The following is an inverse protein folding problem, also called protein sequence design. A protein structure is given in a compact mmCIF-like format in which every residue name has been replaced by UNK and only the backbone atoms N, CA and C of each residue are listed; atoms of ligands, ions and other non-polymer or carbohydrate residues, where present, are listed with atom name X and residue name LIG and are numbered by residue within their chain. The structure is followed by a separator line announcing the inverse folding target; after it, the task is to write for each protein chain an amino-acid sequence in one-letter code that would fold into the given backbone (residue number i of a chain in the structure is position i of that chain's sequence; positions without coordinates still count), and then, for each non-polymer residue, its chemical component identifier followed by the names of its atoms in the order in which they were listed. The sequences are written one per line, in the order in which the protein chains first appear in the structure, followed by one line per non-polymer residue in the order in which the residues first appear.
data_IF_619514312472
#
_entry.id   IF_619514312472
#
_cell.length_a   1.000
_cell.length_b   1.000
_cell.length_c   1.000
_cell.angle_alpha   90.00
_cell.angle_beta   90.00
_cell.angle_gamma   90.00
#
_symmetry.space_group_name_H-M   'P 1'
#
loop_
_entity.id
_entity.type
_entity.pdbx_description
1 polymer ?
#
# COMPACT_ATOMS: atom_id res chain seq x y z
N UNK A 1 -9.85 21.71 6.11
CA UNK A 1 -8.99 20.61 5.91
C UNK A 1 -8.41 19.90 6.61
N UNK A 2 -7.55 20.58 7.19
CA UNK A 2 -6.61 20.26 8.65
C UNK A 2 -7.59 19.43 9.56
N UNK A 3 -8.20 19.81 10.16
CA UNK A 3 -9.06 19.60 11.00
C UNK A 3 -10.33 18.41 10.90
N UNK A 4 -10.77 18.62 9.28
CA UNK A 4 -11.20 16.88 8.94
C UNK A 4 -10.29 16.34 8.43
N UNK A 5 -9.17 16.31 8.32
CA UNK A 5 -8.48 15.27 8.36
C UNK A 5 -8.10 14.79 9.80
N UNK A 6 -8.15 15.38 10.58
CA UNK A 6 -7.58 14.91 11.88
C UNK A 6 -8.71 14.49 12.38
N UNK A 7 -10.18 14.67 12.32
CA UNK A 7 -11.31 14.10 12.73
C UNK A 7 -11.51 12.74 12.17
N UNK A 8 -10.95 12.73 10.52
CA UNK A 8 -11.19 11.11 10.03
C UNK A 8 -10.24 10.48 10.51
N UNK A 9 -8.85 10.78 10.92
CA UNK A 9 -7.56 10.00 11.37
C UNK A 9 -7.75 9.21 12.76
N UNK A 10 -9.34 10.13 13.89
CA UNK A 10 -9.44 8.70 14.80
C UNK A 10 -10.58 8.23 14.67
N UNK A 11 -10.77 7.85 13.30
CA UNK A 11 -11.79 6.72 12.84
C UNK A 11 -10.74 5.93 12.11
N UNK A 12 -9.54 5.67 12.31
CA UNK A 12 -8.94 4.99 11.75
C UNK A 12 -8.79 3.94 12.30
N UNK A 13 -9.39 2.16 12.15
CA UNK A 13 -9.08 0.93 12.80
C UNK A 13 -7.45 1.03 13.23
N UNK A 14 -7.85 0.92 14.41
CA UNK A 14 -6.65 0.43 15.20
C UNK A 14 -6.60 -0.95 15.68
N UNK A 15 -6.56 -1.52 15.47
CA UNK A 15 -6.71 -3.17 15.77
C UNK A 15 -5.43 -3.93 16.83
N UNK A 16 -5.69 -5.05 16.98
CA UNK A 16 -5.14 -5.42 18.28
C UNK A 16 -3.50 -5.18 17.84
N UNK A 17 -2.63 -4.39 18.88
CA UNK A 17 -1.12 -4.31 18.29
C UNK A 17 -0.50 -5.46 18.61
N UNK A 18 -0.77 -6.61 19.06
CA UNK A 18 -0.07 -7.55 19.81
C UNK A 18 -0.35 -9.05 18.54
N UNK A 19 -1.06 -8.67 17.80
CA UNK A 19 -1.13 -9.24 16.04
C UNK A 19 0.10 -9.58 15.78
N UNK A 20 0.75 -11.04 14.62
CA UNK A 20 1.73 -10.99 13.49
C UNK A 20 1.73 -9.45 12.86
N UNK A 21 2.53 -9.17 12.83
CA UNK A 21 2.88 -7.55 12.24
C UNK A 21 2.35 -8.14 10.82
N UNK A 22 2.04 -8.99 9.83
CA UNK A 22 1.72 -8.98 8.53
C UNK A 22 0.18 -9.12 8.60
N UNK A 23 -0.62 -9.88 9.53
CA UNK A 23 -2.23 -9.55 10.12
C UNK A 23 -2.09 -7.76 10.24
N UNK A 24 -1.75 -7.79 11.38
CA UNK A 24 -1.82 -6.24 11.92
C UNK A 24 -1.85 -5.04 10.78
N UNK A 25 -0.74 -5.70 9.91
CA UNK A 25 -0.58 -4.43 8.45
C UNK A 25 -1.89 -4.49 7.70
N UNK A 26 -2.19 -5.81 7.09
CA UNK A 26 -3.26 -6.41 6.50
C UNK A 26 -4.52 -5.75 6.83
N UNK A 27 -5.24 -5.98 7.97
CA UNK A 27 -5.91 -5.41 8.73
C UNK A 27 -6.51 -3.67 8.74
N UNK A 28 -4.91 -3.42 9.30
CA UNK A 28 -4.86 -1.77 9.64
C UNK A 28 -4.71 -1.47 7.95
N UNK A 29 -4.20 -1.35 7.46
CA UNK A 29 -3.82 -0.85 6.19
C UNK A 29 -5.47 -0.85 5.48
N UNK A 30 -5.74 -2.11 5.09
CA UNK A 30 -6.87 -2.30 4.12
C UNK A 30 -8.46 -1.55 5.00
N UNK A 31 -8.27 -1.42 6.35
CA UNK A 31 -9.33 -0.76 7.24
C UNK A 31 -8.87 0.55 7.00
N UNK A 32 -7.93 1.53 7.00
CA UNK A 32 -7.69 2.99 6.94
C UNK A 32 -7.61 2.95 5.05
N UNK A 33 -7.84 2.30 4.11
CA UNK A 33 -8.01 1.74 2.69
C UNK A 33 -9.49 2.52 2.63
N UNK A 34 -10.27 1.56 3.41
CA UNK A 34 -11.82 1.33 3.09
C UNK A 34 -11.98 3.27 3.60
N UNK A 35 -11.86 3.40 4.76
CA UNK A 35 -12.10 4.59 5.34
C UNK A 35 -11.94 6.10 4.15
N UNK A 36 -10.34 5.80 4.18
CA UNK A 36 -9.92 6.69 2.42
C UNK A 36 -10.80 7.16 2.16
N UNK A 37 -11.64 5.66 0.96
CA UNK A 37 -12.25 5.55 -0.33
C UNK A 37 -13.35 6.60 0.36
N UNK A 38 -14.13 6.95 1.17
CA UNK A 38 -15.51 8.02 1.39
C UNK A 38 -15.20 9.45 1.17
N UNK A 39 -13.31 9.44 1.60
CA UNK A 39 -13.28 11.10 1.62
C UNK A 39 -12.61 11.10 0.71
N UNK A 40 -12.31 11.39 -0.75
CA UNK A 40 -11.87 11.44 -1.76
C UNK A 40 -10.58 13.06 -1.80
N UNK A 41 -9.17 12.55 -2.18
CA UNK A 41 -8.48 13.57 -2.12
C UNK A 41 -7.28 13.76 -0.69
N UNK A 42 -8.26 13.02 0.49
CA UNK A 42 -7.83 13.05 1.78
C UNK A 42 -6.51 12.20 1.40
N UNK A 43 -6.22 11.31 1.26
CA UNK A 43 -5.29 9.80 0.60
C UNK A 43 -3.76 10.70 0.12
N UNK A 44 -4.49 11.60 -1.15
CA UNK A 44 -3.03 12.26 -1.99
C UNK A 44 -2.85 13.29 -0.87
N UNK A 45 -3.41 13.97 0.20
CA UNK A 45 -2.99 14.57 0.57
C UNK A 45 -2.08 14.05 2.08
N UNK A 46 -2.42 12.59 2.54
CA UNK A 46 -1.55 11.91 3.62
C UNK A 46 0.28 11.88 2.86
N UNK A 47 0.07 11.53 1.38
CA UNK A 47 1.00 10.97 0.71
C UNK A 47 2.06 12.76 0.07
N UNK A 48 1.51 13.35 0.34
CA UNK A 48 2.12 14.80 -0.35
C UNK A 48 2.36 15.20 1.11
N UNK A 49 2.17 15.33 2.18
CA UNK A 49 2.46 16.03 3.62
C UNK A 49 3.02 15.16 4.89
N UNK A 50 3.17 13.51 4.24
CA UNK A 50 3.19 12.73 5.51
C UNK A 50 1.87 12.84 6.50
N UNK A 51 2.48 12.25 7.40
CA UNK A 51 2.19 11.98 9.26
C UNK A 51 2.07 13.16 9.52
N UNK A 52 1.76 14.51 8.97
CA UNK A 52 2.18 15.82 9.95
C UNK A 52 0.87 16.31 10.55
N UNK A 53 0.43 14.97 11.50
CA UNK A 53 -0.52 15.28 12.28
C UNK A 53 -0.65 14.39 13.22
N UNK A 54 -0.77 14.96 14.78
CA UNK A 54 -0.22 14.18 15.74
C UNK A 54 -1.86 12.93 16.27
N UNK A 55 -2.72 12.88 15.53
CA UNK A 55 -3.88 12.10 14.95
C UNK A 55 -3.45 11.22 14.74
N UNK A 56 -1.68 11.08 14.10
CA UNK A 56 -1.20 9.60 13.18
C UNK A 56 -0.06 8.91 14.40
N UNK A 57 0.00 9.89 15.11
CA UNK A 57 1.00 8.88 15.91
C UNK A 57 0.89 7.89 16.48
N UNK A 58 -0.67 7.40 17.18
CA UNK A 58 -0.90 5.92 17.65
C UNK A 58 -0.83 4.89 16.67
N UNK A 59 -1.48 5.05 15.20
CA UNK A 59 -1.30 4.44 14.34
C UNK A 59 0.60 4.53 14.08
N UNK A 60 0.99 5.01 13.61
CA UNK A 60 2.78 4.56 13.07
C UNK A 60 3.20 3.93 14.45
N UNK A 61 3.22 4.17 15.79
CA UNK A 61 3.72 3.59 16.95
C UNK A 61 3.38 2.27 16.93
N UNK A 62 2.03 2.04 17.16
CA UNK A 62 1.38 0.52 16.96
C UNK A 62 2.02 -0.17 15.98
N UNK A 63 2.04 0.51 14.82
CA UNK A 63 3.16 -0.34 13.48
C UNK A 63 4.72 -0.42 13.82
N UNK A 64 5.21 0.41 13.98
CA UNK A 64 7.05 0.41 14.72
C UNK A 64 7.12 -0.57 15.63
N UNK A 65 6.00 -0.73 16.38
CA UNK A 65 5.91 -1.61 17.91
C UNK A 65 6.45 -3.21 16.98
N UNK A 66 5.12 -3.33 16.12
CA UNK A 66 5.00 -4.77 15.13
C UNK A 66 5.52 -5.29 14.55
N UNK A 67 6.41 -3.84 13.89
CA UNK A 67 7.83 -4.42 13.26
C UNK A 67 9.13 -4.28 13.67
N UNK A 68 9.12 -4.24 15.06
CA UNK A 68 10.22 -4.22 16.37
C UNK A 68 9.98 -5.47 16.63
N UNK A 69 8.55 -5.92 17.31
CA UNK A 69 8.88 -7.46 17.68
C UNK A 69 8.74 -8.65 16.42
N UNK A 70 8.88 -8.12 15.41
CA UNK A 70 8.88 -8.83 14.31
C UNK A 70 10.35 -8.55 13.75
N UNK A 71 11.49 -8.16 14.16
CA UNK A 71 12.63 -8.01 14.10
C UNK A 71 13.59 -7.73 13.09
N UNK A 72 12.43 -5.89 12.19
CA UNK A 72 12.71 -5.01 11.87
C UNK A 72 14.22 -4.23 11.81
N UNK A 73 14.05 -4.01 13.00
CA UNK A 73 15.57 -3.35 13.17
C UNK A 73 15.20 -2.00 12.95
N UNK A 74 16.57 -1.19 12.43
CA UNK A 74 16.62 -0.22 11.01
C UNK A 74 15.68 0.15 10.17
N UNK A 75 15.08 -1.21 9.64
CA UNK A 75 14.52 -1.42 8.55
C UNK A 75 12.82 -1.11 8.88
N UNK A 76 12.56 -1.13 9.84
CA UNK A 76 11.00 -0.63 10.06
C UNK A 76 10.46 0.44 9.63
N UNK A 77 11.26 1.11 9.58
CA UNK A 77 10.84 2.91 8.93
C UNK A 77 10.63 2.41 7.48
N UNK A 78 11.59 2.08 6.97
CA UNK A 78 11.58 1.62 5.16
C UNK A 78 10.19 0.48 5.51
N UNK A 79 10.13 -0.48 5.82
CA UNK A 79 9.03 -1.42 5.82
C UNK A 79 7.92 -0.49 5.67
N UNK A 80 7.30 -0.15 6.96
CA UNK A 80 6.51 0.78 7.44
C UNK A 80 5.49 1.65 6.00
N UNK A 81 6.88 2.38 5.76
CA UNK A 81 6.69 3.81 4.61
C UNK A 81 6.42 2.83 3.09
N UNK A 82 7.15 1.64 2.77
CA UNK A 82 6.48 1.27 1.23
C UNK A 82 5.36 0.09 1.48
N UNK A 83 4.99 0.01 2.42
CA UNK A 83 3.22 -1.14 2.87
C UNK A 83 2.37 0.53 2.80
N UNK A 84 2.40 1.49 3.38
CA UNK A 84 1.44 2.53 3.69
C UNK A 84 1.43 3.20 2.16
N UNK A 85 2.39 4.08 1.82
CA UNK A 85 2.21 4.92 0.49
C UNK A 85 2.08 3.51 -0.41
N UNK A 86 2.02 2.45 -0.26
CA UNK A 86 1.31 1.52 -1.54
C UNK A 86 -0.11 1.53 -1.63
N UNK A 87 -0.78 1.00 -0.02
CA UNK A 87 -1.95 1.65 -0.09
C UNK A 87 -2.71 2.52 0.00
N UNK A 88 -1.92 3.43 0.63
CA UNK A 88 -2.67 4.93 0.56
C UNK A 88 -2.13 5.22 -0.61
N UNK A 89 -1.73 4.92 -1.25
CA UNK A 89 -1.39 5.63 -2.94
C UNK A 89 -2.31 5.27 -3.80
N UNK A 90 -2.18 3.87 -3.56
CA UNK A 90 -3.54 2.91 -4.42
C UNK A 90 -5.02 4.09 -4.45
N UNK A 91 -5.14 4.39 -3.18
CA UNK A 91 -6.55 5.27 -2.90
C UNK A 91 -6.55 6.82 -3.48
N UNK A 92 -5.17 7.32 -3.72
CA UNK A 92 -4.94 8.31 -4.19
C UNK A 92 -5.03 8.26 -5.49
N UNK A 93 -4.44 7.41 -6.44
CA UNK A 93 -4.62 7.40 -7.69
C UNK A 93 -5.95 6.79 -8.27
N UNK A 94 -6.58 5.97 -7.40
CA UNK A 94 -8.12 5.56 -7.52
C UNK A 94 -9.06 7.06 -7.65
N UNK A 95 -8.81 7.99 -6.26
CA UNK A 95 -9.09 9.30 -6.44
C UNK A 95 -9.06 10.20 -7.90
N UNK A 96 -7.56 10.14 -7.85
CA UNK A 96 -7.48 10.98 -9.07
C UNK A 96 -8.44 10.52 -10.61
N UNK A 97 -8.24 9.47 -10.36
CA UNK A 97 -9.28 8.70 -11.57
C UNK A 97 -10.65 8.92 -11.85
N UNK A 98 -10.92 9.11 -10.51
CA UNK A 98 -12.59 9.24 -10.10
C UNK A 98 -12.16 10.81 -10.25
N UNK A 99 -11.66 11.64 -10.04
CA UNK A 99 -11.32 12.83 -9.82
C UNK A 99 -11.02 13.57 -11.19
N UNK A 100 -10.63 13.04 -12.44
CA UNK A 100 -10.57 13.37 -13.55
C UNK A 100 -11.16 14.48 -14.49
N UNK A 101 -12.04 15.27 -13.10
CA UNK A 101 -12.81 16.29 -13.09
C UNK A 101 -14.14 16.46 -13.39
N UNK A 102 -14.88 17.30 -13.24
CA UNK A 102 -16.29 17.56 -13.94
C UNK A 102 -16.08 17.63 -15.63
N UNK A 103 -14.69 17.85 -16.24
CA UNK A 103 -14.06 17.94 -17.35
C UNK A 103 -13.03 16.62 -18.11
N UNK A 104 -12.81 15.20 -17.56
CA UNK A 104 -12.85 13.96 -18.09
C UNK A 104 -14.12 13.61 -18.74
N UNK A 105 -14.34 13.96 -20.15
CA UNK A 105 -16.15 13.19 -20.50
C UNK A 105 -15.28 11.56 -20.07
N UNK A 106 -16.76 10.84 -20.07
CA UNK A 106 -16.92 9.55 -20.29
C UNK A 106 -16.30 8.96 -21.85
N UNK A 107 -16.52 9.78 -22.60
CA UNK A 107 -15.86 9.70 -24.10
C UNK A 107 -14.21 9.89 -24.00
N UNK A 108 -13.70 10.50 -23.30
CA UNK A 108 -11.93 10.75 -23.25
C UNK A 108 -11.20 8.89 -22.62
N UNK A 109 -12.37 8.65 -21.69
CA UNK A 109 -12.23 7.03 -20.83
C UNK A 109 -12.36 6.21 -21.64
N UNK A 110 -13.66 6.26 -22.75
CA UNK A 110 -13.60 5.05 -23.09
C UNK A 110 -12.65 5.35 -24.55
N UNK A 111 -12.15 6.53 -25.22
CA UNK A 111 -10.99 6.47 -25.93
C UNK A 111 -9.86 5.58 -25.89
N UNK A 112 -9.31 6.13 -24.45
CA UNK A 112 -8.29 5.41 -23.97
C UNK A 112 -8.24 4.19 -23.75
N UNK A 113 -9.21 3.34 -23.46
CA UNK A 113 -9.57 2.13 -23.25
C UNK A 113 -9.31 1.27 -24.68
N UNK A 114 -10.26 2.66 -25.40
CA UNK A 114 -10.26 1.60 -27.57
C UNK A 114 -8.59 1.98 -27.82
N UNK A 115 -7.94 2.88 -27.80
CA UNK A 115 -6.33 3.00 -27.86
C UNK A 115 -5.31 1.66 -27.43
N UNK A 116 -5.73 1.36 -26.10
CA UNK A 116 -5.00 0.33 -25.38
C UNK A 116 -5.56 -0.84 -25.97
N UNK A 117 -6.44 -1.52 -26.18
CA UNK A 117 -7.36 -2.45 -26.99
C UNK A 117 -6.37 -2.00 -28.79
N UNK A 118 -6.09 -0.95 -29.85
CA UNK A 118 -5.69 -1.10 -30.30
C UNK A 118 -4.11 -1.50 -30.44
N UNK A 119 -3.67 -0.66 -29.47
CA UNK A 119 -2.00 -1.13 -29.27
C UNK A 119 -2.01 -2.72 -28.58
N UNK A 120 -2.66 -3.20 -27.85
CA UNK A 120 -2.40 -4.94 -27.76
C UNK A 120 -2.75 -5.34 -28.92
N UNK A 121 -3.15 -4.93 -30.17
CA UNK A 121 -3.14 -6.35 -31.08
C UNK A 121 -1.83 -6.08 -31.71
N UNK A 122 -0.84 -5.44 -31.37
CA UNK A 122 0.56 -5.04 -32.22
C UNK A 122 1.52 -5.23 -30.96
N UNK A 123 0.91 -5.82 -29.87
CA UNK A 123 2.01 -5.38 -28.66
C UNK A 123 1.35 -6.30 -27.78
N UNK A 124 2.66 -7.84 -27.51
CA UNK A 124 1.85 -8.93 -26.49
C UNK A 124 2.09 -8.71 -24.97
N UNK A 125 3.11 -7.15 -24.58
CA UNK A 125 2.89 -6.79 -23.80
C UNK A 125 1.66 -6.16 -22.84
N UNK A 126 1.63 -5.65 -23.85
CA UNK A 126 0.44 -4.69 -23.83
C UNK A 126 -0.80 -5.56 -23.61
N UNK A 127 -1.05 -6.60 -24.60
CA UNK A 127 -2.27 -6.99 -24.62
C UNK A 127 -2.31 -7.89 -23.15
N UNK A 128 -1.18 -8.27 -22.58
CA UNK A 128 -1.13 -8.93 -21.13
C UNK A 128 -1.54 -7.67 -19.98
N UNK A 129 -1.34 -6.64 -20.23
CA UNK A 129 -1.62 -5.46 -19.10
C UNK A 129 -3.35 -5.35 -19.26
N UNK A 130 -3.72 -4.87 -20.73
CA UNK A 130 -4.98 -4.97 -20.84
C UNK A 130 -5.64 -6.14 -20.35
N UNK A 131 -5.27 -7.75 -20.26
CA UNK A 131 -6.17 -8.18 -20.32
C UNK A 131 -6.25 -8.69 -18.65
N UNK A 132 -4.81 -8.78 -17.79
CA UNK A 132 -4.91 -8.91 -16.86
C UNK A 132 -5.18 -7.37 -15.40
N UNK A 133 -5.21 -6.53 -16.09
CA UNK A 133 -5.15 -5.02 -14.78
C UNK A 133 -6.31 -4.05 -15.75
N UNK A 134 -6.14 -3.96 -16.70
CA UNK A 134 -6.79 -2.42 -17.54
C UNK A 134 -8.50 -2.93 -17.11
N UNK A 135 -8.78 -3.83 -18.34
CA UNK A 135 -10.25 -4.47 -18.31
C UNK A 135 -10.89 -5.02 -16.93
N UNK A 136 -10.42 -5.59 -16.38
CA UNK A 136 -10.66 -5.61 -14.78
C UNK A 136 -11.02 -4.27 -13.91
N UNK A 137 -9.88 -3.72 -14.05
CA UNK A 137 -10.09 -2.16 -13.40
C UNK A 137 -11.23 -1.07 -13.77
N UNK A 138 -11.26 -1.58 -15.45
CA UNK A 138 -12.47 -0.77 -15.99
C UNK A 138 -13.88 -1.31 -15.68
N UNK A 139 -14.16 -2.30 -15.41
CA UNK A 139 -15.35 -3.09 -15.41
C UNK A 139 -15.97 -4.05 -14.44
N UNK A 140 -15.14 -4.22 -13.15
CA UNK A 140 -15.04 -4.65 -12.28
C UNK A 140 -14.66 -3.97 -10.63
N UNK A 141 -15.87 -3.19 -9.83
CA UNK A 141 -15.76 -2.21 -8.85
C UNK A 141 -14.74 -2.78 -8.02
N UNK A 142 -14.71 -3.89 -7.89
CA UNK A 142 -13.67 -4.67 -6.49
C UNK A 142 -12.41 -5.04 -7.11
N UNK A 143 -12.67 -5.26 -8.48
CA UNK A 143 -10.68 -5.48 -8.60
C UNK A 143 -9.48 -5.01 -8.76
N UNK A 144 -9.81 -3.11 -7.96
CA UNK A 144 -8.12 -2.22 -7.71
C UNK A 144 -8.28 -2.30 -6.36
N UNK A 145 -9.84 -2.84 -5.36
CA UNK A 145 -9.81 -3.59 -3.93
C UNK A 145 -8.97 -5.12 -3.77
N UNK A 146 -8.98 -6.05 -4.77
CA UNK A 146 -8.36 -7.15 -4.82
C UNK A 146 -6.71 -6.96 -5.05
N UNK A 147 -6.69 -6.30 -5.95
CA UNK A 147 -5.16 -5.76 -6.68
C UNK A 147 -4.63 -5.15 -5.46
N UNK A 148 -5.07 -4.24 -4.75
CA UNK A 148 -4.14 -3.82 -3.46
C UNK A 148 -4.19 -4.38 -2.54
N UNK A 149 -4.81 -5.34 -1.91
CA UNK A 149 -4.40 -6.23 -1.04
C UNK A 149 -3.85 -7.44 -1.85
N UNK A 150 -3.51 -7.81 -2.49
CA UNK A 150 -2.61 -8.70 -2.99
C UNK A 150 -0.90 -8.57 -3.40
N UNK A 151 -1.28 -7.28 -3.67
CA UNK A 151 -0.20 -6.10 -4.08
C UNK A 151 0.71 -6.45 -2.14
N UNK A 152 -0.40 -5.61 -1.35
CA UNK A 152 0.29 -5.61 -0.08
C UNK A 152 0.64 -6.71 0.58
N UNK A 153 0.09 -7.98 0.05
CA UNK A 153 0.48 -9.42 0.71
C UNK A 153 1.98 -9.48 0.09
N UNK A 154 2.37 -9.29 -1.55
CA UNK A 154 3.52 -9.49 -2.10
C UNK A 154 4.35 -8.99 -1.39
N UNK A 155 4.36 -7.29 -1.22
CA UNK A 155 5.11 -6.97 -0.50
C UNK A 155 5.42 -7.22 1.24
N UNK A 156 4.33 -7.72 1.84
CA UNK A 156 5.17 -8.48 2.79
C UNK A 156 5.68 -9.51 3.00
N UNK A 157 5.74 -9.97 1.62
CA UNK A 157 6.15 -11.81 1.88
C UNK A 157 7.40 -11.08 1.24
N UNK A 158 7.95 -10.25 0.49
CA UNK A 158 9.18 -9.63 0.27
C UNK A 158 9.90 -9.39 1.42
N UNK A 159 9.38 -8.44 2.61
CA UNK A 159 9.62 -7.70 3.70
C UNK A 159 10.44 -9.09 4.49
N UNK A 160 9.57 -10.00 4.44
CA UNK A 160 9.97 -11.31 4.90
C UNK A 160 11.09 -12.05 4.85
N UNK A 161 11.06 -12.04 3.68
CA UNK A 161 12.39 -12.92 2.73
C UNK A 161 13.45 -12.19 3.05
N UNK A 162 13.72 -10.61 3.15
CA UNK A 162 14.76 -9.82 3.31
C UNK A 162 15.45 -9.93 4.65
N UNK A 163 14.15 -10.05 5.41
CA UNK A 163 14.36 -9.88 7.28
C UNK A 163 15.00 -11.67 7.74
N UNK A 164 14.27 -13.02 6.74
CA UNK A 164 15.32 -14.05 6.83
C UNK A 164 16.82 -14.35 6.76
N UNK A 165 16.67 -13.50 5.11
CA UNK A 165 18.33 -13.56 4.62
C UNK A 165 19.25 -12.74 5.34
N UNK A 166 18.36 -11.36 6.06
CA UNK A 166 19.08 -10.62 7.09
C UNK A 166 20.16 -11.35 8.63
N UNK A 167 18.91 -12.37 8.43
CA UNK A 167 18.95 -13.18 9.90
C UNK A 167 19.69 -14.52 10.26
N UNK A 168 19.42 -14.84 8.89
CA UNK A 168 20.61 -16.20 8.38
C UNK A 168 22.18 -15.96 8.29
N UNK A 169 22.24 -14.63 7.63
CA UNK A 169 23.43 -13.61 7.95
C UNK A 169 24.44 -13.72 8.84
N UNK A 170 23.48 -12.89 9.89
CA UNK A 170 23.82 -12.38 11.51
C UNK A 170 24.48 -13.93 11.82
N UNK A 171 23.70 -14.86 12.01
CA UNK A 171 24.07 -16.30 12.34
C UNK A 171 25.25 -16.93 11.92
N UNK A 172 25.83 -17.11 10.46
CA UNK A 172 26.83 -17.41 9.78
C UNK A 172 28.03 -16.36 10.14
N UNK A 173 27.96 -15.46 10.52
CA UNK A 173 29.09 -14.41 10.72
C UNK A 173 29.66 -14.83 12.58
N UNK A 174 28.55 -14.84 13.37
CA UNK A 174 29.14 -15.55 15.18
C UNK A 174 29.70 -16.69 14.54
N UNK A 175 28.87 -17.95 14.54
CA UNK A 175 29.59 -19.05 13.80
C UNK A 175 30.77 -19.46 13.47
N UNK A 176 31.31 -18.06 12.10
CA UNK A 176 32.66 -18.55 12.24
C UNK A 176 33.39 -17.43 13.01
N UNK A 177 33.08 -16.84 13.53
CA UNK A 177 34.12 -16.00 15.23
C UNK A 177 34.14 -16.94 15.95
N UNK A 178 33.28 -17.36 16.44
CA UNK A 178 33.82 -18.73 17.74
C UNK A 178 34.60 -19.69 17.22
N UNK A 179 34.75 -20.15 15.86
CA UNK A 179 36.10 -20.96 15.31
C UNK A 179 37.26 -20.66 15.19
N UNK A 180 37.35 -19.22 15.27
CA UNK A 180 38.78 -18.50 15.12
C UNK A 180 39.53 -17.95 16.45
N UNK A 181 39.10 -18.48 18.08
CA UNK A 181 39.33 -18.22 19.31
C UNK A 181 39.31 -19.31 19.70
#
# INVERSE_FOLDING_TARGET
MRRVIGGLTVQFPLVDPDLDWRVWFEETLLGVRDTLRGYPGVARWFMMRGPALPETAPIADAGMAALARAGFGDRAGFAYAVMFNQVVGSVAFGDDRDSGGSDADPHDRAALLAGLDAQAQSSPGVATLVRTLVHPFATDPVAEGRFTRDALRVTMRGLAAELAEATQATSSGEAEGERRT
#
